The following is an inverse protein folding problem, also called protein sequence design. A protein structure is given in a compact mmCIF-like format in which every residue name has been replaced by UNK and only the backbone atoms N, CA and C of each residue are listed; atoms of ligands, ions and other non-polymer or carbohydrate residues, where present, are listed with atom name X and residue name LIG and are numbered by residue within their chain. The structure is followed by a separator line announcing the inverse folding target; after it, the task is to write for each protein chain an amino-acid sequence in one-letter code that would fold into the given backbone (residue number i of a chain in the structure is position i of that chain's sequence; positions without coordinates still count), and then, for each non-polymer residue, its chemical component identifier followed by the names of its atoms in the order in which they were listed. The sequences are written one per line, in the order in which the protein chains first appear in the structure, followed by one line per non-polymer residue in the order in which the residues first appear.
data_IF_249921896137
#
_entry.id   IF_249921896137
#
_cell.length_a   1.000
_cell.length_b   1.000
_cell.length_c   1.000
_cell.angle_alpha   90.00
_cell.angle_beta   90.00
_cell.angle_gamma   90.00
#
_symmetry.space_group_name_H-M   'P 1'
#
loop_
_entity.id
_entity.type
_entity.pdbx_description
1 polymer ?
#
# COMPACT_ATOMS: atom_id res chain seq x y z
N UNK A 1 -4.12 -8.73 -17.99
CA UNK A 1 -3.61 -8.80 -15.92
C UNK A 1 -2.51 -7.32 -15.60
N UNK A 2 -3.51 -6.39 -15.24
CA UNK A 2 -2.23 -5.05 -14.90
C UNK A 2 -1.19 -5.72 -14.04
N UNK A 3 0.23 -4.69 -14.12
CA UNK A 3 1.64 -5.27 -13.34
C UNK A 3 0.97 -5.34 -11.66
N UNK A 4 1.23 -5.91 -11.53
CA UNK A 4 1.38 -5.58 -8.96
C UNK A 4 2.44 -5.45 -9.48
N UNK A 5 2.63 -4.26 -8.40
CA UNK A 5 4.06 -3.63 -7.62
C UNK A 5 3.66 -4.04 -5.82
N UNK A 6 4.75 -4.46 -5.18
CA UNK A 6 4.41 -5.11 -3.77
C UNK A 6 5.17 -3.75 -3.22
N UNK A 7 4.59 -2.83 -2.34
CA UNK A 7 5.47 -2.04 -1.91
C UNK A 7 6.39 -2.63 -0.49
N UNK A 8 6.35 -4.04 0.29
CA UNK A 8 6.91 -4.54 0.71
C UNK A 8 7.01 -3.67 1.88
N UNK A 9 6.35 -2.95 2.49
CA UNK A 9 6.59 -2.13 3.86
C UNK A 9 6.97 -3.38 4.81
N UNK A 10 6.88 -2.80 5.95
CA UNK A 10 7.90 -3.68 7.50
C UNK A 10 6.54 -3.09 8.65
N UNK A 11 5.63 -1.93 7.75
CA UNK A 11 4.73 -1.16 9.19
C UNK A 11 3.46 -1.19 8.49
N UNK A 12 2.41 -1.87 8.91
CA UNK A 12 1.02 -1.61 9.06
C UNK A 12 0.66 -0.53 7.78
N UNK A 13 -0.09 -0.60 6.86
CA UNK A 13 -0.20 0.67 5.98
C UNK A 13 -1.79 1.19 6.54
N UNK A 14 -2.57 0.32 7.24
CA UNK A 14 -3.56 0.97 8.23
C UNK A 14 -3.07 1.40 9.26
N UNK A 15 -2.48 1.18 10.77
CA UNK A 15 -2.52 1.60 12.11
C UNK A 15 -0.72 1.57 12.02
N UNK A 16 0.09 1.81 11.11
CA UNK A 16 1.57 1.91 11.48
C UNK A 16 2.14 1.33 12.21
N UNK A 17 1.52 0.05 12.78
CA UNK A 17 2.03 -0.78 13.62
C UNK A 17 3.51 -1.69 12.85
N UNK A 18 4.39 -2.34 13.85
CA UNK A 18 5.07 -2.71 13.12
C UNK A 18 4.80 -4.39 13.11
N UNK A 19 4.79 -5.11 11.78
CA UNK A 19 4.71 -6.22 11.21
C UNK A 19 5.49 -6.92 11.41
N UNK A 20 5.10 -8.38 12.32
CA UNK A 20 6.25 -9.55 12.92
C UNK A 20 6.73 -10.14 11.51
N UNK A 21 8.41 -10.67 11.36
CA UNK A 21 8.48 -10.87 9.84
C UNK A 21 8.16 -12.30 9.55
N UNK A 22 7.49 -13.30 10.19
CA UNK A 22 6.75 -14.17 10.14
C UNK A 22 5.24 -13.68 9.40
N UNK A 23 4.64 -12.55 9.68
CA UNK A 23 3.25 -11.95 9.19
C UNK A 23 3.92 -11.19 7.94
N UNK A 24 4.67 -11.07 7.26
CA UNK A 24 4.74 -10.16 5.84
C UNK A 24 4.28 -11.16 4.78
N UNK A 25 3.41 -10.82 4.02
CA UNK A 25 2.44 -10.92 3.11
C UNK A 25 1.59 -12.06 3.21
N UNK A 26 1.41 -11.99 4.92
CA UNK A 26 0.34 -13.07 5.26
C UNK A 26 -1.24 -12.32 4.98
N UNK A 27 -1.18 -10.82 5.61
CA UNK A 27 -2.26 -10.14 5.76
C UNK A 27 -1.80 -9.07 4.20
N UNK A 28 -2.29 -9.01 3.25
CA UNK A 28 -2.20 -8.36 2.10
C UNK A 28 -3.41 -7.15 1.30
N UNK A 29 -3.38 -5.99 1.57
CA UNK A 29 -4.19 -5.39 0.69
C UNK A 29 -3.72 -4.98 -0.64
N UNK A 30 -4.79 -4.60 -1.37
CA UNK A 30 -4.67 -4.77 -3.02
C UNK A 30 -5.23 -3.44 -3.65
N UNK A 31 -4.69 -2.72 -4.16
CA UNK A 31 -5.54 -0.97 -4.26
C UNK A 31 -4.79 -1.01 -5.94
N UNK A 32 -5.74 -0.90 -6.85
CA UNK A 32 -5.52 0.09 -7.88
C UNK A 32 -4.85 1.19 -7.75
N UNK A 33 -3.91 1.71 -7.89
CA UNK A 33 -3.02 3.39 -8.02
C UNK A 33 -3.87 4.00 -9.69
N UNK A 34 -4.57 4.87 -9.43
CA UNK A 34 -5.30 5.81 -10.40
C UNK A 34 -4.81 7.10 -10.15
N UNK A 35 -4.04 7.34 -9.81
CA UNK A 35 -3.43 8.56 -9.56
C UNK A 35 -2.38 9.52 -10.41
N UNK A 36 -1.72 10.49 -10.12
CA UNK A 36 -1.14 11.32 -11.62
C UNK A 36 0.49 10.88 -11.65
N UNK A 37 1.04 10.13 -11.04
CA UNK A 37 2.08 8.93 -11.09
C UNK A 37 2.39 7.93 -11.92
N UNK A 38 2.52 8.35 -13.40
CA UNK A 38 2.72 7.26 -14.56
C UNK A 38 3.12 5.80 -14.18
N UNK A 39 4.45 5.76 -13.50
CA UNK A 39 5.04 4.58 -13.29
C UNK A 39 4.27 3.62 -12.46
N UNK A 40 3.19 4.14 -11.58
CA UNK A 40 2.10 3.44 -10.83
C UNK A 40 0.85 3.28 -11.41
N UNK A 41 0.29 4.19 -12.51
CA UNK A 41 -0.57 4.20 -12.65
C UNK A 41 -1.64 2.70 -13.68
N UNK A 42 -2.45 2.46 -13.02
CA UNK A 42 -3.21 0.89 -13.62
C UNK A 42 -2.67 0.17 -13.25
N UNK A 43 -1.52 0.14 -12.10
CA UNK A 43 -0.84 -0.97 -11.20
C UNK A 43 -1.34 -1.53 -9.93
N UNK A 44 -1.63 -2.61 -9.42
CA UNK A 44 -2.28 -2.84 -8.33
C UNK A 44 -0.64 -3.03 -7.27
N UNK A 45 -1.47 -1.96 -6.45
CA UNK A 45 -0.22 -1.88 -5.00
C UNK A 45 -0.63 -2.85 -4.52
N UNK A 46 0.16 -3.50 -3.75
CA UNK A 46 0.25 -4.48 -2.50
C UNK A 46 0.76 -4.17 -1.21
N UNK A 47 -0.04 -4.21 -0.33
CA UNK A 47 0.55 -3.32 0.62
C UNK A 47 0.52 -4.31 2.32
N UNK A 48 1.11 -4.86 2.78
CA UNK A 48 1.45 -5.30 4.13
C UNK A 48 0.31 -4.67 5.11
N UNK A 49 -0.11 -5.49 5.76
CA UNK A 49 -1.04 -5.33 6.87
C UNK A 49 -0.71 -6.24 8.20
N UNK A 50 -0.95 -5.65 9.29
CA UNK A 50 -0.83 -6.82 10.32
C UNK A 50 -1.89 -7.64 11.04
N UNK A 51 -2.78 -7.48 10.30
CA UNK A 51 -3.92 -8.32 10.77
C UNK A 51 -5.54 -8.39 9.48
N UNK A 52 -6.66 -9.08 9.89
CA UNK A 52 -7.31 -9.42 9.15
C UNK A 52 -8.20 -7.69 8.75
N UNK A 53 -8.67 -7.07 10.04
CA UNK A 53 -9.12 -5.79 10.41
C UNK A 53 -8.36 -4.45 9.54
N UNK A 54 -7.12 -4.42 9.44
CA UNK A 54 -6.72 -3.74 8.65
C UNK A 54 -6.62 -3.82 7.01
N UNK A 55 -7.11 -5.16 6.66
CA UNK A 55 -7.17 -5.45 5.22
C UNK A 55 -8.41 -4.86 5.25
N UNK A 56 -9.31 -5.21 5.64
CA UNK A 56 -10.59 -4.63 5.60
C UNK A 56 -11.23 -2.83 5.49
N UNK A 57 -10.09 -2.15 6.44
CA UNK A 57 -10.16 -1.50 6.68
C UNK A 57 -9.43 -0.02 5.55
N UNK A 58 -8.28 -0.82 5.04
CA UNK A 58 -7.51 -0.24 4.34
C UNK A 58 -8.25 0.65 2.76
N UNK A 59 -8.76 -0.11 2.41
CA UNK A 59 -9.70 0.59 1.02
C UNK A 59 -10.10 2.02 1.49
N UNK A 60 -11.08 1.91 2.36
CA UNK A 60 -12.12 3.04 3.14
C UNK A 60 -10.46 4.21 3.06
N UNK A 61 -9.53 4.05 3.69
CA UNK A 61 -8.08 4.45 4.26
C UNK A 61 -7.95 5.04 2.87
N UNK A 62 -7.34 4.00 2.01
CA UNK A 62 -6.55 4.38 0.71
C UNK A 62 -7.62 5.60 -0.21
N UNK A 63 -8.61 5.15 -0.68
CA UNK A 63 -9.64 6.07 -1.66
C UNK A 63 -9.62 7.52 -0.53
N UNK A 64 -9.43 7.86 1.19
CA UNK A 64 -9.58 8.92 1.78
C UNK A 64 -7.77 9.97 1.60
N UNK A 65 -6.79 8.63 1.78
CA UNK A 65 -5.63 9.25 2.44
C UNK A 65 -4.45 8.76 1.22
N UNK A 66 -5.13 8.22 -0.03
CA UNK A 66 -4.20 7.70 -1.21
C UNK A 66 -2.58 8.49 -1.36
N UNK A 67 -2.66 10.22 -1.44
CA UNK A 67 -1.45 10.35 -1.49
C UNK A 67 -0.78 10.84 -0.59
N UNK A 68 -1.29 10.88 0.89
CA UNK A 68 -0.29 10.52 2.08
C UNK A 68 -0.06 9.28 2.48
N UNK A 69 -0.44 8.13 1.82
CA UNK A 69 0.40 6.50 2.02
C UNK A 69 1.00 6.86 0.94
N UNK A 70 1.09 6.62 -0.04
CA UNK A 70 2.01 6.72 -1.19
C UNK A 70 3.15 7.35 -0.79
N UNK A 71 3.02 9.17 0.17
CA UNK A 71 4.74 9.83 0.13
C UNK A 71 5.33 8.71 1.68
N UNK A 72 4.51 8.55 2.53
CA UNK A 72 4.78 7.45 3.69
C UNK A 72 5.44 6.31 3.22
N UNK A 73 5.31 5.56 2.17
CA UNK A 73 5.73 4.19 1.79
C UNK A 73 6.87 4.67 0.89
N UNK A 74 7.75 6.13 0.34
CA UNK A 74 8.66 6.30 -0.78
C UNK A 74 8.14 6.25 -2.23
N UNK A 75 6.20 5.91 -1.97
CA UNK A 75 6.29 5.98 -3.54
C UNK A 75 5.86 7.43 -3.88
N UNK A 76 6.52 8.31 -4.16
CA UNK A 76 6.40 9.89 -4.89
C UNK A 76 7.48 9.62 -6.06
N UNK A 77 7.30 10.83 -6.70
CA UNK A 77 7.78 10.93 -7.97
C UNK A 77 9.20 11.26 -7.50
N UNK A 78 10.27 10.57 -7.69
CA UNK A 78 11.74 11.26 -7.93
C UNK A 78 11.90 12.34 -8.14
N UNK A 79 12.02 13.49 -7.76
CA UNK A 79 12.65 14.70 -7.44
C UNK A 79 13.24 15.07 -8.58
N UNK A 80 13.17 15.22 -9.92
CA UNK A 80 14.30 15.66 -10.79
C UNK A 80 14.96 17.23 -10.46
#
# INVERSE_FOLDING_TARGET
MGDVYHVNNRECAMSDSPIAEKDLGRFESRVVYDGPIERFKGKTLVFNQCCSMCIESFPKKWAAERDQIMAKFGLTDPVH
#
